data_IF_234412816794
#
_entry.id   IF_234412816794
#
_cell.length_a   1.000
_cell.length_b   1.000
_cell.length_c   1.000
_cell.angle_alpha   90.00
_cell.angle_beta   90.00
_cell.angle_gamma   90.00
#
_symmetry.space_group_name_H-M   'P 1'
#
loop_
_entity.id
_entity.type
_entity.pdbx_description
1 polymer ?
#
# COMPACT_ATOMS: atom_id res chain seq x y z
N UNK A 1 11.67 -18.61 1.83
CA UNK A 1 11.17 -17.60 0.91
C UNK A 1 12.27 -16.48 0.46
N UNK A 2 11.98 -15.52 1.18
CA UNK A 2 12.80 -14.05 1.04
C UNK A 2 14.64 -14.15 0.56
N UNK A 3 15.02 -14.50 0.99
CA UNK A 3 16.34 -15.37 0.48
C UNK A 3 16.61 -15.82 -0.94
N UNK A 4 15.60 -16.78 -1.10
CA UNK A 4 15.63 -16.99 -2.10
C UNK A 4 15.15 -16.19 -3.82
N UNK A 5 13.79 -15.53 -2.86
CA UNK A 5 13.67 -14.51 -4.05
C UNK A 5 15.04 -13.06 -4.00
N UNK A 6 14.84 -12.95 -3.25
CA UNK A 6 16.63 -12.22 -3.20
C UNK A 6 17.90 -12.68 -4.29
N UNK A 7 17.99 -14.25 -3.94
CA UNK A 7 18.96 -14.83 -4.98
C UNK A 7 18.63 -14.77 -6.33
N UNK A 8 17.48 -15.02 -6.86
CA UNK A 8 16.70 -15.30 -8.20
C UNK A 8 16.71 -13.87 -8.38
N UNK A 9 16.59 -12.82 -7.92
CA UNK A 9 16.34 -10.92 -8.25
C UNK A 9 17.93 -11.13 -8.51
N UNK A 10 19.20 -11.38 -7.85
CA UNK A 10 20.20 -11.02 -8.12
C UNK A 10 21.35 -11.27 -9.17
N UNK A 11 20.05 -13.02 -9.29
CA UNK A 11 21.04 -13.70 -10.77
C UNK A 11 20.67 -12.57 -12.19
N UNK A 12 19.87 -12.12 -12.14
CA UNK A 12 19.30 -10.98 -13.32
C UNK A 12 18.14 -12.11 -14.30
N UNK A 13 18.00 -11.48 -15.04
CA UNK A 13 16.55 -11.67 -15.91
C UNK A 13 14.86 -12.31 -15.58
N UNK A 14 15.02 -12.37 -14.24
CA UNK A 14 13.54 -12.47 -14.02
C UNK A 14 13.47 -10.97 -12.70
N UNK A 15 11.50 -11.28 -12.99
CA UNK A 15 11.08 -10.85 -11.46
C UNK A 15 10.47 -11.08 -10.58
N UNK A 16 10.84 -11.80 -9.73
CA UNK A 16 10.85 -12.77 -8.74
C UNK A 16 9.71 -12.25 -8.01
N UNK A 17 8.55 -13.20 -7.65
CA UNK A 17 7.35 -12.47 -6.67
C UNK A 17 7.11 -13.41 -5.93
N UNK A 18 6.86 -13.47 -4.31
CA UNK A 18 6.27 -14.08 -3.49
C UNK A 18 5.65 -13.71 -2.46
N UNK A 19 4.52 -14.70 -2.23
CA UNK A 19 3.40 -14.35 -1.15
C UNK A 19 3.13 -14.63 0.12
N UNK A 20 2.65 -14.23 1.00
CA UNK A 20 2.55 -14.55 2.56
C UNK A 20 1.64 -13.22 3.36
N UNK A 21 0.76 -14.07 4.67
CA UNK A 21 0.33 -13.39 5.01
C UNK A 21 1.10 -12.01 5.43
N UNK A 22 0.44 -11.03 5.83
CA UNK A 22 1.45 -9.50 6.38
C UNK A 22 1.72 -9.81 7.55
N UNK A 23 1.31 -10.93 8.56
CA UNK A 23 2.01 -10.71 9.98
C UNK A 23 3.64 -11.39 9.85
N UNK A 24 3.41 -12.05 8.96
CA UNK A 24 4.35 -12.80 8.49
C UNK A 24 5.88 -12.35 8.18
N UNK A 25 5.55 -10.68 7.47
CA UNK A 25 6.40 -10.24 6.87
C UNK A 25 7.82 -9.73 8.12
N UNK A 26 7.52 -10.06 9.47
CA UNK A 26 8.41 -10.27 10.69
C UNK A 26 9.24 -10.98 10.15
N UNK A 27 8.89 -12.40 9.62
CA UNK A 27 9.97 -13.63 9.60
C UNK A 27 10.90 -13.20 8.26
N UNK A 28 10.16 -12.12 7.33
CA UNK A 28 11.19 -11.84 6.28
C UNK A 28 11.62 -10.36 6.40
N UNK A 29 11.90 -9.92 7.40
CA UNK A 29 12.36 -8.55 7.61
C UNK A 29 13.72 -8.27 6.92
N UNK A 30 14.59 -9.11 7.68
CA UNK A 30 15.78 -9.38 6.85
C UNK A 30 16.03 -9.50 5.76
N UNK A 31 15.19 -10.30 5.08
CA UNK A 31 15.06 -10.40 3.64
C UNK A 31 14.82 -9.38 2.83
N UNK A 32 13.72 -8.66 3.29
CA UNK A 32 13.06 -7.23 2.96
C UNK A 32 14.33 -6.16 2.82
N UNK A 33 15.04 -6.06 4.39
CA UNK A 33 16.44 -5.13 4.01
C UNK A 33 17.05 -5.50 2.94
N UNK A 34 17.34 -6.47 2.95
CA UNK A 34 18.79 -6.69 2.04
C UNK A 34 18.71 -6.62 0.65
N UNK A 35 16.71 -6.84 0.47
CA UNK A 35 16.58 -6.68 -0.81
C UNK A 35 16.91 -5.29 -1.68
N UNK A 36 16.47 -4.48 -0.26
CA UNK A 36 16.35 -2.81 -0.28
C UNK A 36 17.77 -2.35 -0.73
N UNK A 37 18.82 -2.61 0.57
CA UNK A 37 20.36 -2.41 0.38
C UNK A 37 20.87 -3.14 -0.91
N UNK A 38 20.29 -4.59 -1.70
CA UNK A 38 21.11 -4.35 -2.98
C UNK A 38 20.59 -3.76 -4.05
N UNK A 39 19.41 -3.20 -3.63
CA UNK A 39 18.68 -2.59 -5.05
C UNK A 39 18.13 -3.72 -6.09
N UNK A 40 17.27 -4.62 -5.18
CA UNK A 40 16.55 -6.07 -6.11
C UNK A 40 15.23 -5.49 -6.65
N UNK A 41 14.96 -5.87 -7.77
CA UNK A 41 13.46 -5.82 -8.42
C UNK A 41 12.70 -6.99 -8.19
N UNK A 42 12.56 -7.17 -6.75
CA UNK A 42 11.81 -8.30 -6.11
C UNK A 42 10.55 -7.33 -5.63
N UNK A 43 9.51 -8.33 -5.66
CA UNK A 43 8.03 -8.09 -5.60
C UNK A 43 7.65 -9.11 -4.13
N UNK A 44 7.41 -8.09 -3.01
CA UNK A 44 6.89 -9.02 -1.99
C UNK A 44 5.13 -9.09 -1.84
N UNK A 45 4.77 -10.05 -1.87
CA UNK A 45 2.72 -9.67 -1.70
C UNK A 45 2.43 -10.01 -0.44
N UNK A 46 1.83 -9.28 -0.03
CA UNK A 46 1.29 -9.57 1.62
C UNK A 46 0.18 -9.15 1.52
N UNK A 47 -0.83 -10.43 1.73
CA UNK A 47 -2.08 -10.54 1.86
C UNK A 47 -2.69 -10.34 3.70
N UNK A 48 -3.79 -10.62 3.54
CA UNK A 48 -4.71 -10.41 5.27
C UNK A 48 -4.25 -8.90 5.84
N UNK A 49 -4.18 -7.56 5.19
CA UNK A 49 -3.48 -6.93 6.04
C UNK A 49 -3.67 -6.23 7.06
N UNK A 50 -4.82 -6.41 7.74
CA UNK A 50 -5.12 -5.96 9.36
C UNK A 50 -6.50 -6.58 10.08
N UNK A 51 -6.51 -6.08 11.10
CA UNK A 51 -7.98 -6.85 12.11
C UNK A 51 -8.65 -7.68 11.33
N UNK A 52 -9.12 -7.24 10.45
CA UNK A 52 -10.20 -8.03 9.44
C UNK A 52 -9.75 -9.42 9.28
N UNK A 53 -8.66 -9.55 9.06
CA UNK A 53 -8.08 -11.31 9.13
C UNK A 53 -9.42 -12.08 9.55
N UNK A 54 -9.80 -11.65 10.59
CA UNK A 54 -10.94 -12.75 10.88
C UNK A 54 -10.53 -13.63 12.44
N UNK A 55 -11.18 -14.71 12.32
CA UNK A 55 -11.24 -15.93 12.75
C UNK A 55 -9.75 -16.62 13.57
N UNK A 56 -9.05 -15.96 12.42
CA UNK A 56 -7.52 -16.58 12.65
C UNK A 56 -6.97 -15.84 14.08
N UNK A 57 -7.38 -14.80 14.80
CA UNK A 57 -6.63 -14.09 15.40
C UNK A 57 -5.59 -13.30 15.79
N UNK A 58 -5.33 -12.50 16.89
CA UNK A 58 -4.13 -11.69 16.93
C UNK A 58 -3.00 -12.36 16.64
N UNK A 59 -2.79 -13.62 16.42
CA UNK A 59 -1.73 -13.79 16.21
C UNK A 59 -1.40 -14.28 15.11
N UNK A 60 -2.35 -13.52 13.94
CA UNK A 60 -2.57 -13.26 12.55
C UNK A 60 -2.64 -11.95 12.04
N UNK A 61 -3.02 -11.01 13.61
CA UNK A 61 -3.56 -9.61 12.76
C UNK A 61 -2.63 -8.98 12.77
N UNK A 62 -1.99 -8.44 11.93
CA UNK A 62 -0.73 -7.13 11.53
C UNK A 62 -1.53 -5.60 12.19
N UNK A 63 -0.17 -5.36 13.16
CA UNK A 63 -0.60 -3.95 13.52
C UNK A 63 0.68 -2.96 13.18
N UNK A 64 1.53 -3.04 14.02
CA UNK A 64 2.78 -2.59 13.63
C UNK A 64 3.61 -2.69 12.38
N UNK A 65 3.34 -3.97 11.32
CA UNK A 65 3.82 -4.35 10.37
C UNK A 65 4.11 -3.38 9.26
N UNK A 66 3.19 -2.48 8.86
CA UNK A 66 2.67 -1.46 8.05
C UNK A 66 3.79 -0.30 7.92
N UNK A 67 4.02 0.18 9.44
CA UNK A 67 4.88 1.14 10.09
C UNK A 67 6.68 0.56 10.04
N UNK A 68 6.47 -0.54 9.95
CA UNK A 68 7.96 -1.21 10.26
C UNK A 68 8.16 -1.58 9.11
N UNK A 69 7.42 -2.03 7.55
CA UNK A 69 7.93 -1.78 6.65
C UNK A 69 8.41 -0.43 5.68
N UNK A 70 7.23 0.33 6.48
CA UNK A 70 7.30 1.70 5.92
C UNK A 70 8.98 2.17 6.18
N UNK A 71 9.63 2.17 7.07
CA UNK A 71 10.48 2.45 7.68
C UNK A 71 11.78 1.99 7.07
N UNK A 72 11.81 1.04 6.04
CA UNK A 72 12.95 0.74 5.85
C UNK A 72 13.13 1.25 3.89
N UNK A 73 14.41 1.80 4.28
CA UNK A 73 15.08 2.73 3.16
C UNK A 73 14.68 2.18 1.84
N UNK A 74 14.92 2.80 0.78
CA UNK A 74 14.72 1.89 -0.47
C UNK A 74 13.63 0.95 -0.37
N UNK A 75 12.22 0.85 -0.16
CA UNK A 75 11.56 0.52 -0.78
C UNK A 75 10.18 0.92 -0.81
N UNK A 76 9.88 0.17 -1.83
CA UNK A 76 8.18 0.87 -2.18
C UNK A 76 7.45 0.07 -1.48
N UNK A 77 6.45 0.41 -0.53
CA UNK A 77 4.89 -0.39 -0.20
C UNK A 77 4.04 0.14 -0.16
N UNK A 78 3.21 -0.39 -1.03
CA UNK A 78 2.39 0.06 -1.70
C UNK A 78 1.00 -0.91 -0.85
N UNK A 79 0.01 0.25 0.03
CA UNK A 79 -1.55 -0.19 0.31
C UNK A 79 -2.87 -0.31 -0.67
N UNK A 80 -3.02 -0.43 -1.14
CA UNK A 80 -3.93 -0.28 -2.26
C UNK A 80 -5.64 -0.40 -2.17
N UNK A 81 -6.36 0.41 -1.97
CA UNK A 81 -8.06 0.28 -1.43
C UNK A 81 -8.11 -0.59 -2.26
N UNK A 82 -8.45 -0.74 -4.01
CA UNK A 82 -9.20 -1.46 -4.67
C UNK A 82 -8.47 -2.19 -5.82
N UNK A 83 -9.19 -2.76 -6.69
CA UNK A 83 -8.33 -3.28 -7.66
C UNK A 83 -7.56 -2.51 -8.67
N UNK A 84 -8.82 -1.34 -8.90
CA UNK A 84 -7.90 -0.17 -9.90
C UNK A 84 -6.53 0.63 -9.44
N UNK A 85 -6.56 0.47 -8.10
CA UNK A 85 -5.39 0.73 -7.75
C UNK A 85 -4.24 -0.03 -7.16
N UNK A 86 -4.90 -1.53 -7.22
CA UNK A 86 -4.44 -3.01 -7.24
C UNK A 86 -3.28 -2.92 -8.41
N UNK A 87 -4.17 -2.89 -9.66
CA UNK A 87 -3.82 -2.86 -10.60
C UNK A 87 -2.23 -1.99 -10.96
N UNK A 88 -2.19 -0.49 -10.66
CA UNK A 88 -1.32 0.36 -10.70
C UNK A 88 0.01 -0.16 -10.06
N UNK A 89 -0.72 -0.49 -8.52
CA UNK A 89 0.59 -0.78 -7.91
C UNK A 89 1.42 -2.01 -8.52
N UNK A 90 1.03 -3.13 -9.24
CA UNK A 90 1.55 -4.19 -9.91
C UNK A 90 2.59 -3.64 -10.89
N UNK A 91 1.97 -2.65 -11.89
CA UNK A 91 2.97 -1.82 -12.93
C UNK A 91 4.19 -1.03 -12.57
N UNK A 92 3.85 -0.20 -11.11
CA UNK A 92 5.03 0.54 -10.05
C UNK A 92 5.85 -0.66 -10.22
N UNK A 93 5.27 -1.83 -9.73
CA UNK A 93 6.32 -2.97 -8.95
C UNK A 93 7.20 -3.52 -10.16
N UNK A 94 6.72 -3.79 -11.11
CA UNK A 94 6.97 -4.11 -12.70
C UNK A 94 8.32 -3.78 -12.96
N UNK A 95 7.49 -2.31 -13.13
CA UNK A 95 8.45 -1.38 -13.46
C UNK A 95 9.56 -0.83 -12.37
N UNK A 96 9.93 -1.14 -11.19
CA UNK A 96 10.95 -0.54 -10.04
C UNK A 96 12.27 -1.76 -10.49
N UNK A 97 13.16 -1.05 -11.27
CA UNK A 97 14.32 -2.09 -11.48
C UNK A 97 15.66 -2.44 -10.36
N UNK A 98 14.86 -1.09 -9.60
CA UNK A 98 16.40 -1.17 -8.39
C UNK A 98 15.41 -0.64 -7.32
N UNK A 99 14.64 -1.13 -6.89
CA UNK A 99 14.04 -1.00 -5.69
C UNK A 99 13.18 -2.55 -5.38
N UNK A 100 13.04 -2.91 -4.28
CA UNK A 100 11.87 -3.79 -4.17
C UNK A 100 10.71 -2.93 -4.26
N UNK A 101 9.25 -3.84 -4.16
CA UNK A 101 8.08 -3.43 -3.83
C UNK A 101 7.42 -4.43 -3.07
N UNK A 102 6.77 -4.12 -1.72
CA UNK A 102 5.60 -4.86 -0.83
C UNK A 102 4.09 -4.29 -1.46
N UNK A 103 3.29 -4.92 -1.78
CA UNK A 103 1.91 -4.94 -2.18
C UNK A 103 1.18 -5.48 -0.70
N UNK A 104 0.83 -4.95 -0.03
CA UNK A 104 0.11 -4.81 0.91
C UNK A 104 -1.37 -4.70 0.84
N UNK A 105 -1.95 -6.23 0.73
CA UNK A 105 -3.50 -6.83 0.02
C UNK A 105 -4.23 -6.80 1.69
N UNK A 106 -5.84 -6.76 1.71
CA UNK A 106 -6.39 -7.15 2.50
C UNK A 106 -7.39 -8.61 2.06
N UNK A 107 -7.99 -9.24 2.97
CA UNK A 107 -8.61 -10.49 2.88
C UNK A 107 -9.87 -10.19 2.28
N UNK A 108 -10.76 -8.73 2.64
CA UNK A 108 -11.86 -8.58 2.29
C UNK A 108 -12.42 -8.57 1.05
N UNK A 109 -13.09 -8.04 0.31
CA UNK A 109 -13.93 -8.24 -0.55
C UNK A 109 -14.35 -6.29 -0.54
N UNK A 110 -13.71 -5.34 -1.53
CA UNK A 110 -13.45 -3.93 -1.67
C UNK A 110 -14.61 -3.71 -2.70
N UNK A 111 -15.54 -2.81 -1.99
CA UNK A 111 -15.96 -2.15 -3.80
C UNK A 111 -14.92 -1.42 -4.65
N UNK A 112 -15.27 -1.23 -5.94
CA UNK A 112 -14.59 -0.63 -6.43
C UNK A 112 -14.53 1.06 -6.55
N UNK A 113 -13.83 2.00 -5.89
CA UNK A 113 -14.43 3.73 -5.81
C UNK A 113 -14.53 3.68 -7.28
N UNK A 114 -15.47 4.95 -7.13
CA UNK A 114 -16.05 5.62 -8.34
C UNK A 114 -14.78 6.89 -8.69
N UNK A 115 -13.76 6.81 -9.54
CA UNK A 115 -12.47 7.61 -9.33
C UNK A 115 -12.26 7.38 -10.55
N UNK A 116 -11.98 8.22 -11.70
CA UNK A 116 -11.32 7.90 -13.33
C UNK A 116 -10.18 6.67 -13.38
N UNK A 117 -9.86 6.49 -14.16
CA UNK A 117 -8.70 5.82 -14.33
C UNK A 117 -7.29 6.98 -14.43
N UNK A 118 -7.51 7.91 -15.04
CA UNK A 118 -6.39 8.92 -15.08
C UNK A 118 -6.26 9.39 -13.44
N UNK A 119 -7.11 9.66 -12.82
CA UNK A 119 -6.79 10.52 -11.27
C UNK A 119 -6.16 8.55 -10.57
N UNK A 120 -6.83 7.69 -10.58
CA UNK A 120 -6.45 6.83 -9.76
C UNK A 120 -4.42 6.33 -10.46
N UNK A 121 -4.34 6.25 -11.43
CA UNK A 121 -3.16 6.05 -12.53
C UNK A 121 -2.29 7.07 -11.54
N UNK A 122 -2.54 8.40 -12.34
CA UNK A 122 -1.63 9.45 -11.67
C UNK A 122 -1.29 9.53 -9.99
N UNK A 123 -2.32 9.24 -9.27
CA UNK A 123 -2.76 8.99 -7.52
C UNK A 123 -1.79 7.80 -6.86
N UNK A 124 -1.88 6.43 -6.97
CA UNK A 124 -1.41 5.81 -7.29
C UNK A 124 0.48 5.89 -7.05
N UNK A 125 0.82 5.97 -8.76
CA UNK A 125 2.11 6.45 -8.75
C UNK A 125 3.11 7.69 -8.35
N UNK A 126 1.92 9.04 -7.69
CA UNK A 126 2.01 9.61 -6.38
C UNK A 126 2.56 9.71 -5.33
N UNK A 127 1.75 8.31 -4.99
CA UNK A 127 1.36 7.81 -3.60
C UNK A 127 0.11 7.89 -2.87
N UNK A 128 -0.76 9.18 -3.63
CA UNK A 128 -1.62 9.69 -2.59
C UNK A 128 -2.50 10.84 -3.92
N UNK A 129 -4.05 10.32 -3.86
CA UNK A 129 -4.84 11.36 -4.24
C UNK A 129 -5.96 11.80 -3.52
N UNK A 130 -6.82 12.37 -3.88
CA UNK A 130 -8.01 12.70 -3.62
C UNK A 130 -9.44 11.81 -4.18
N UNK A 131 -9.96 10.79 -3.60
CA UNK A 131 -11.05 10.18 -3.86
C UNK A 131 -12.64 11.20 -3.70
N UNK A 132 -12.36 11.64 -2.66
CA UNK A 132 -14.20 12.29 -2.79
C UNK A 132 -13.69 13.57 -1.93
N UNK A 133 -14.58 14.80 -2.32
CA UNK A 133 -13.81 16.20 -1.82
C UNK A 133 -15.59 16.69 -2.26
N UNK A 134 -16.17 17.52 -0.82
CA UNK A 134 -17.54 18.44 -0.84
C UNK A 134 -17.07 19.19 -1.64
N UNK A 135 -17.99 20.32 -2.05
CA UNK A 135 -18.02 21.62 -2.36
C UNK A 135 -17.83 23.22 -1.31
N UNK A 136 -18.13 22.19 -0.07
CA UNK A 136 -18.00 23.39 1.25
C UNK A 136 -16.69 23.44 1.41
N UNK A 137 -16.41 24.46 2.15
CA UNK A 137 -15.37 25.13 3.03
C UNK A 137 -14.88 23.88 3.32
N UNK A 138 -13.43 23.82 3.54
CA UNK A 138 -12.83 22.48 3.99
C UNK A 138 -12.61 22.44 5.29
N UNK A 139 -13.54 21.41 6.63
CA UNK A 139 -13.24 21.88 7.74
C UNK A 139 -12.06 20.29 8.16
N UNK A 140 -12.50 19.20 7.15
CA UNK A 140 -12.35 17.50 7.87
C UNK A 140 -11.39 16.95 6.86
N UNK A 141 -10.10 16.54 6.82
CA UNK A 141 -9.44 15.89 5.81
C UNK A 141 -9.17 14.47 6.82
N UNK A 142 -9.61 13.36 5.40
CA UNK A 142 -9.73 12.23 6.49
C UNK A 142 -8.45 11.58 5.66
N UNK A 143 -8.19 10.76 5.62
CA UNK A 143 -6.31 10.02 5.68
C UNK A 143 -6.84 8.94 5.46
N UNK A 144 -6.66 7.84 4.63
CA UNK A 144 -6.95 6.34 4.34
C UNK A 144 -6.15 5.65 3.36
N UNK A 145 -5.56 4.21 3.78
CA UNK A 145 -5.07 3.42 2.77
C UNK A 145 -5.69 1.86 3.20
N UNK A 146 -5.71 1.07 2.02
CA UNK A 146 -6.07 0.04 2.10
C UNK A 146 -7.85 0.14 2.26
N UNK A 147 -8.21 -1.08 3.03
CA UNK A 147 -9.32 -1.20 3.17
C UNK A 147 -10.20 -0.18 4.16
N UNK A 148 -9.39 0.67 4.38
CA UNK A 148 -9.96 1.65 5.27
C UNK A 148 -10.57 2.95 3.95
N UNK A 149 -10.35 3.32 3.39
CA UNK A 149 -10.60 3.75 2.15
C UNK A 149 -11.83 3.93 1.88
N UNK A 150 -12.28 3.18 1.59
CA UNK A 150 -13.77 3.04 1.54
C UNK A 150 -14.72 3.50 2.73
N UNK A 151 -14.41 3.12 4.05
CA UNK A 151 -14.84 3.42 5.23
C UNK A 151 -14.61 5.19 5.32
N UNK A 152 -13.76 5.66 4.67
CA UNK A 152 -13.15 7.16 5.04
C UNK A 152 -14.24 7.96 3.96
N UNK A 153 -14.41 7.43 2.64
CA UNK A 153 -15.57 7.94 1.38
C UNK A 153 -16.61 7.93 2.09
N UNK A 154 -17.11 6.61 2.98
CA UNK A 154 -18.83 6.60 3.53
C UNK A 154 -18.54 7.41 4.45
N UNK A 155 -17.74 7.60 5.48
CA UNK A 155 -17.79 8.67 6.19
C UNK A 155 -17.77 10.43 6.27
N UNK A 156 -17.50 9.91 4.89
CA UNK A 156 -17.24 11.61 4.73
C UNK A 156 -18.67 12.47 3.79
N UNK A 157 -19.11 11.28 3.24
CA UNK A 157 -20.37 11.50 2.78
C UNK A 157 -21.82 11.47 3.45
N UNK A 158 -21.33 11.12 5.03
CA UNK A 158 -22.20 11.19 6.02
C UNK A 158 -21.91 12.63 6.50
N UNK A 159 -20.96 13.16 6.44
CA UNK A 159 -20.25 14.31 6.82
C UNK A 159 -21.05 15.53 5.81
N UNK A 160 -21.05 15.42 4.74
CA UNK A 160 -21.51 16.05 3.91
C UNK A 160 -23.39 16.44 3.96
N UNK A 161 -23.79 15.38 4.25
CA UNK A 161 -24.98 15.24 4.46
C UNK A 161 -25.54 16.21 5.52
N UNK A 162 -24.26 16.76 6.79
CA UNK A 162 -24.75 17.63 8.11
C UNK A 162 -24.01 18.52 7.44
N UNK A 163 -23.88 18.85 6.09
CA UNK A 163 -23.45 19.70 5.54
C UNK A 163 -21.85 20.30 6.04
N UNK A 164 -20.96 19.44 6.03
CA UNK A 164 -19.51 19.48 6.29
C UNK A 164 -18.38 19.56 5.44
N UNK A 165 -17.83 20.63 5.20
CA UNK A 165 -16.59 20.20 4.18
C UNK A 165 -15.67 18.96 4.23
N UNK A 166 -15.50 18.47 2.96
CA UNK A 166 -14.66 17.01 3.98
C UNK A 166 -14.05 16.94 2.61
N UNK A 167 -12.95 16.36 2.64
CA UNK A 167 -11.62 15.65 1.30
C UNK A 167 -11.42 14.35 2.09
N UNK A 168 -11.72 13.24 1.18
CA UNK A 168 -11.25 12.26 1.38
C UNK A 168 -10.45 11.79 0.59
N UNK A 169 -8.76 11.22 1.40
CA UNK A 169 -7.99 11.10 0.44
C UNK A 169 -7.28 9.32 0.49
N UNK A 170 -7.00 8.88 -0.58
CA UNK A 170 -6.01 7.67 -0.69
C UNK A 170 -4.94 7.47 -0.23
N UNK A 171 -3.99 6.87 0.24
CA UNK A 171 -2.81 7.03 0.45
C UNK A 171 -2.02 5.80 0.53
N UNK A 172 -2.02 5.71 -0.61
CA UNK A 172 -1.32 4.45 -1.32
C UNK A 172 -0.20 3.89 -0.46
N UNK A 173 1.02 4.61 -0.73
CA UNK A 173 2.22 4.91 -0.04
C UNK A 173 3.11 6.45 0.11
N UNK A 174 4.30 6.34 0.89
CA UNK A 174 4.84 7.01 1.05
C UNK A 174 6.77 6.35 0.30
N UNK A 175 7.64 7.39 -0.27
CA UNK A 175 8.82 7.23 -0.66
C UNK A 175 9.63 7.20 0.84
N UNK A 176 10.03 6.92 1.53
CA UNK A 176 10.62 6.55 2.63
C UNK A 176 11.73 7.79 2.43
N UNK A 177 12.30 8.34 1.44
CA UNK A 177 13.55 9.35 1.49
C UNK A 177 13.14 10.32 1.06
N UNK A 178 11.75 11.09 0.73
CA UNK A 178 11.52 12.25 1.16
C UNK A 178 11.59 13.34 1.81
N UNK A 179 12.31 12.55 2.91
CA UNK A 179 13.16 13.37 3.82
C UNK A 179 13.90 13.53 3.41
N UNK A 180 14.48 15.11 2.68
CA UNK A 180 15.30 16.05 2.49
C UNK A 180 16.64 15.78 2.90
N UNK A 181 16.90 14.75 2.07
CA UNK A 181 18.51 14.72 2.46
C UNK A 181 19.08 15.17 1.39
N UNK A 182 19.27 15.99 1.44
CA UNK A 182 21.06 16.29 0.81
C UNK A 182 22.24 15.88 -0.09
#
# INVERSE_FOLDING_TARGET
MGAAINGMAAHGGLHPYAATFFVFSDYLKPALRLSSIMGLNSTFIFTHDSIAVGEDGPTHEPIEQLAGLRAIPNMNVIRPADGNETRVAWEVAIESEQTPTSLVLTRQNLPTLDVDKQTVENGVRKGAYIVFETEQQLEYLLLASGSEVNLAVEAAKELEQQGKGVRAVSYTHLRAHETGRN
#
